data_IF_983725749048
#
_entry.id   IF_983725749048
#
_cell.length_a   1.000
_cell.length_b   1.000
_cell.length_c   1.000
_cell.angle_alpha   90.00
_cell.angle_beta   90.00
_cell.angle_gamma   90.00
#
_symmetry.space_group_name_H-M   'P 1'
#
loop_
_entity.id
_entity.type
_entity.pdbx_description
1 polymer ?
#
# COMPACT_ATOMS: atom_id res chain seq x y z
N UNK A 1 -35.48 15.35 11.96
CA UNK A 1 -35.41 14.23 12.14
C UNK A 1 -34.58 13.24 11.51
N UNK A 2 -35.13 12.61 10.38
CA UNK A 2 -34.33 11.81 9.42
C UNK A 2 -33.06 12.48 8.53
N UNK A 3 -33.12 13.68 8.37
CA UNK A 3 -31.53 14.25 8.49
C UNK A 3 -30.37 13.72 9.61
N UNK A 4 -30.78 14.01 11.03
CA UNK A 4 -29.93 13.87 11.71
C UNK A 4 -29.37 12.51 11.86
N UNK A 5 -30.39 11.70 11.85
CA UNK A 5 -30.09 10.27 11.25
C UNK A 5 -29.63 9.80 10.34
N UNK A 6 -29.90 10.51 9.08
CA UNK A 6 -28.47 9.99 8.04
C UNK A 6 -26.79 10.81 8.50
N UNK A 7 -27.28 12.00 9.34
CA UNK A 7 -25.69 12.63 9.26
C UNK A 7 -24.58 11.71 10.22
N UNK A 8 -25.50 10.83 11.78
CA UNK A 8 -24.99 9.46 12.22
C UNK A 8 -24.70 8.47 11.70
N UNK A 9 -25.77 7.92 10.26
CA UNK A 9 -25.46 7.14 9.58
C UNK A 9 -24.58 7.16 8.83
N UNK A 10 -24.03 8.28 8.25
CA UNK A 10 -22.91 8.67 7.17
C UNK A 10 -21.54 8.87 8.25
N UNK A 11 -21.62 8.87 9.91
CA UNK A 11 -20.53 8.94 10.62
C UNK A 11 -20.18 6.96 10.82
N UNK A 12 -21.15 6.69 10.92
CA UNK A 12 -21.42 5.19 11.38
C UNK A 12 -20.45 4.23 10.05
N UNK A 13 -20.86 4.55 8.56
CA UNK A 13 -19.81 4.37 7.75
C UNK A 13 -18.81 4.14 7.46
N UNK A 14 -18.53 6.00 7.80
CA UNK A 14 -17.04 6.10 7.75
C UNK A 14 -16.03 5.47 9.12
N UNK A 15 -17.36 5.50 9.89
CA UNK A 15 -15.97 4.86 11.20
C UNK A 15 -15.80 2.98 10.70
N UNK A 16 -16.77 2.38 10.42
CA UNK A 16 -16.45 0.96 9.49
C UNK A 16 -15.27 1.38 8.23
N UNK A 17 -15.49 1.72 7.86
CA UNK A 17 -15.12 2.24 6.46
C UNK A 17 -13.37 2.72 7.03
N UNK A 18 -13.22 3.03 7.94
CA UNK A 18 -11.63 3.35 8.71
C UNK A 18 -11.23 1.79 9.20
N UNK A 19 -12.28 0.58 9.65
CA UNK A 19 -11.46 -0.19 10.17
C UNK A 19 -11.80 -1.60 9.49
N UNK A 20 -12.61 -1.28 8.29
CA UNK A 20 -11.97 -2.06 7.14
C UNK A 20 -11.21 -2.10 6.52
N UNK A 21 -10.39 -2.71 5.71
CA UNK A 21 -9.15 -2.98 4.38
C UNK A 21 -9.62 -2.12 3.55
N UNK A 22 -8.98 -0.97 2.77
CA UNK A 22 -9.16 -0.26 1.44
C UNK A 22 -9.95 -0.18 0.82
N UNK A 23 -9.88 -1.76 0.14
CA UNK A 23 -10.48 -2.30 -0.87
C UNK A 23 -12.20 -2.21 -0.55
N UNK A 24 -12.43 -2.54 0.72
CA UNK A 24 -13.92 -2.85 1.20
C UNK A 24 -14.34 -1.54 1.49
N UNK A 25 -13.52 -0.65 1.73
CA UNK A 25 -13.60 0.98 2.50
C UNK A 25 -14.89 1.78 1.59
N UNK A 26 -14.46 1.66 0.40
CA UNK A 26 -15.09 2.39 -0.94
C UNK A 26 -16.82 2.07 -0.76
N UNK A 27 -17.29 0.57 -0.59
CA UNK A 27 -18.01 0.56 -0.45
C UNK A 27 -19.06 0.83 0.70
N UNK A 28 -18.96 0.81 1.55
CA UNK A 28 -18.78 1.63 3.24
C UNK A 28 -19.19 3.29 3.05
N UNK A 29 -18.17 3.53 2.33
CA UNK A 29 -17.94 5.38 2.09
C UNK A 29 -19.71 5.47 1.12
N UNK A 30 -19.86 4.78 0.16
CA UNK A 30 -20.50 4.84 -0.42
C UNK A 30 -22.27 4.90 -0.04
N UNK A 31 -22.30 3.51 0.84
CA UNK A 31 -23.77 3.70 1.22
C UNK A 31 -24.01 5.12 2.89
N UNK A 32 -22.82 5.27 2.76
CA UNK A 32 -23.25 7.00 3.39
C UNK A 32 -23.28 7.69 2.94
N UNK A 33 -23.02 8.25 1.82
CA UNK A 33 -22.93 9.39 1.01
C UNK A 33 -24.32 8.95 0.23
N UNK A 34 -24.85 8.29 -0.56
CA UNK A 34 -26.01 7.41 -1.14
C UNK A 34 -27.19 7.81 0.06
N UNK A 35 -27.00 7.70 1.01
CA UNK A 35 -28.02 7.94 2.08
C UNK A 35 -28.19 9.10 2.37
N UNK A 36 -27.08 10.34 2.46
CA UNK A 36 -27.21 11.70 2.22
C UNK A 36 -27.87 12.21 1.02
N UNK A 37 -27.47 11.71 -0.47
CA UNK A 37 -28.05 12.44 -1.49
C UNK A 37 -29.53 12.15 -1.39
N UNK A 38 -30.17 10.93 -1.09
CA UNK A 38 -31.51 10.68 -1.02
C UNK A 38 -32.20 11.29 0.04
N UNK A 39 -32.06 11.70 0.93
CA UNK A 39 -32.41 12.43 1.96
C UNK A 39 -32.28 13.70 1.52
N UNK A 40 -31.23 14.35 1.00
CA UNK A 40 -30.88 15.89 0.68
C UNK A 40 -32.24 16.30 -0.01
N UNK A 41 -31.68 15.47 -1.43
CA UNK A 41 -32.84 15.53 -2.73
C UNK A 41 -34.09 15.57 -2.51
N UNK A 42 -34.93 14.79 -1.42
CA UNK A 42 -36.37 14.44 -0.99
C UNK A 42 -36.73 15.39 -0.29
N UNK A 43 -35.99 16.21 0.50
CA UNK A 43 -36.67 16.73 1.34
C UNK A 43 -37.70 18.14 1.45
N UNK A 44 -37.75 18.82 0.14
CA UNK A 44 -38.89 18.89 -0.62
C UNK A 44 -40.51 17.74 -0.22
N UNK A 45 -40.11 16.85 -0.61
CA UNK A 45 -41.20 16.09 -1.14
C UNK A 45 -41.09 14.57 -0.52
N UNK A 46 -41.31 14.17 1.08
CA UNK A 46 -40.86 13.19 2.07
C UNK A 46 -41.85 12.12 1.01
N UNK A 47 -42.30 11.79 0.73
CA UNK A 47 -43.47 10.75 0.47
C UNK A 47 -42.28 10.16 -0.80
N UNK A 48 -42.07 10.91 -1.94
CA UNK A 48 -41.72 10.06 -2.68
C UNK A 48 -40.42 9.66 -2.44
N UNK A 49 -39.30 9.52 -1.35
CA UNK A 49 -38.18 8.86 -0.77
C UNK A 49 -38.40 7.03 -1.56
N UNK A 50 -39.18 6.63 -1.31
CA UNK A 50 -38.99 4.98 -2.02
C UNK A 50 -38.40 4.72 -3.08
N UNK A 51 -39.32 5.71 -3.83
CA UNK A 51 -39.29 6.02 -5.35
C UNK A 51 -37.57 6.45 -5.73
N UNK A 52 -37.37 7.55 -5.15
CA UNK A 52 -35.73 8.03 -5.43
C UNK A 52 -34.87 7.05 -5.04
N UNK A 53 -35.30 6.38 -4.05
CA UNK A 53 -33.79 5.21 -3.50
C UNK A 53 -33.67 4.25 -4.39
N UNK A 54 -34.90 3.70 -4.92
CA UNK A 54 -35.48 2.82 -5.71
C UNK A 54 -34.22 3.00 -7.31
N UNK A 55 -34.57 3.68 -7.49
CA UNK A 55 -33.63 4.78 -8.60
C UNK A 55 -32.16 5.30 -8.44
N UNK A 56 -32.00 5.45 -7.49
CA UNK A 56 -30.59 5.87 -6.98
C UNK A 56 -30.68 4.27 -6.90
N UNK A 57 -30.21 3.03 -6.25
CA UNK A 57 -30.09 1.84 -6.45
C UNK A 57 -29.97 1.37 -8.11
N UNK A 58 -30.76 0.99 -8.56
CA UNK A 58 -30.77 1.10 -9.75
C UNK A 58 -29.63 1.39 -10.34
N UNK A 59 -29.80 2.87 -10.82
CA UNK A 59 -28.33 3.93 -11.27
C UNK A 59 -26.91 3.17 -10.91
N UNK A 60 -26.73 2.22 -9.45
CA UNK A 60 -25.40 1.96 -9.26
C UNK A 60 -25.08 0.66 -9.25
N UNK A 61 -26.14 -0.03 -9.53
CA UNK A 61 -26.59 -1.54 -9.81
C UNK A 61 -26.08 -1.32 -11.63
N UNK A 62 -26.65 -0.57 -12.00
CA UNK A 62 -26.30 -0.47 -13.56
C UNK A 62 -24.59 -0.18 -13.90
N UNK A 63 -24.59 1.27 -13.30
CA UNK A 63 -22.56 1.48 -13.11
C UNK A 63 -22.21 0.14 -12.83
N UNK A 64 -22.45 -0.60 -11.89
CA UNK A 64 -21.38 -1.81 -11.46
C UNK A 64 -21.71 -2.72 -12.30
N UNK A 65 -22.50 -3.34 -13.13
CA UNK A 65 -22.70 -4.25 -14.52
C UNK A 65 -22.01 -3.97 -15.23
N UNK A 66 -22.38 -2.71 -15.85
CA UNK A 66 -21.54 -2.07 -16.88
C UNK A 66 -19.84 -2.04 -16.70
N UNK A 67 -19.32 -1.41 -15.30
CA UNK A 67 -18.00 -1.89 -15.21
C UNK A 67 -17.54 -3.06 -14.78
N UNK A 68 -18.29 -3.72 -14.62
CA UNK A 68 -17.92 -5.85 -14.51
C UNK A 68 -17.51 -5.79 -16.12
N UNK A 69 -18.82 -5.78 -16.93
CA UNK A 69 -18.57 -5.98 -18.37
C UNK A 69 -17.46 -5.32 -19.17
N UNK A 70 -16.94 -4.56 -18.93
CA UNK A 70 -16.13 -3.61 -19.42
C UNK A 70 -14.65 -4.14 -19.04
N UNK A 71 -14.69 -4.49 -17.50
CA UNK A 71 -13.39 -5.33 -16.84
C UNK A 71 -12.80 -6.63 -17.52
N UNK A 72 -14.32 -7.67 -17.96
CA UNK A 72 -14.58 -8.61 -18.75
C UNK A 72 -13.99 -8.46 -20.09
N UNK A 73 -14.37 -7.62 -20.72
CA UNK A 73 -13.94 -7.11 -22.57
C UNK A 73 -12.66 -6.64 -22.44
N UNK A 74 -12.14 -6.09 -21.49
CA UNK A 74 -11.05 -5.02 -21.42
C UNK A 74 -9.79 -5.48 -20.60
N UNK A 75 -10.13 -6.39 -19.79
CA UNK A 75 -8.86 -7.31 -18.87
C UNK A 75 -8.74 -8.27 -19.70
N UNK A 76 -7.78 -8.85 -20.98
CA UNK A 76 -7.25 -9.82 -21.35
C UNK A 76 -6.45 -10.12 -20.69
N UNK A 77 -5.44 -9.86 -19.73
CA UNK A 77 -4.48 -10.25 -18.82
C UNK A 77 -4.15 -11.15 -18.11
N UNK A 78 -4.09 -12.19 -17.73
CA UNK A 78 -3.64 -12.58 -16.75
C UNK A 78 -2.67 -12.12 -15.38
N UNK A 79 -3.81 -11.67 -14.87
CA UNK A 79 -2.96 -10.52 -13.32
C UNK A 79 -1.38 -11.63 -12.97
N UNK A 80 -1.70 -13.07 -13.05
CA UNK A 80 -0.58 -13.60 -12.91
C UNK A 80 0.49 -13.11 -13.02
N UNK A 81 0.78 -12.89 -14.88
CA UNK A 81 1.76 -12.55 -15.44
C UNK A 81 2.22 -11.25 -14.74
N UNK A 82 1.23 -10.31 -14.53
CA UNK A 82 1.89 -8.74 -14.41
C UNK A 82 2.63 -9.20 -12.57
N UNK A 83 1.78 -9.90 -12.00
CA UNK A 83 2.88 -10.35 -10.14
C UNK A 83 3.43 -10.56 -10.49
N UNK A 84 3.92 -12.05 -11.78
CA UNK A 84 5.37 -12.44 -11.97
C UNK A 84 6.17 -11.33 -12.34
N UNK A 85 6.02 -10.44 -13.26
CA UNK A 85 6.99 -9.66 -13.49
C UNK A 85 7.72 -8.26 -13.15
N UNK A 86 5.96 -7.89 -12.05
CA UNK A 86 6.58 -7.56 -11.07
C UNK A 86 7.53 -7.91 -10.20
N UNK A 87 6.96 -9.08 -9.56
CA UNK A 87 7.88 -9.70 -8.42
C UNK A 87 9.20 -9.63 -8.97
N UNK A 88 9.57 -9.73 -10.15
CA UNK A 88 11.04 -10.23 -10.67
C UNK A 88 11.96 -9.01 -10.96
N UNK A 89 10.83 -7.82 -11.42
CA UNK A 89 12.06 -6.67 -11.50
C UNK A 89 11.96 -5.88 -10.08
N UNK A 90 10.72 -6.57 -9.30
CA UNK A 90 11.91 -6.32 -7.66
C UNK A 90 12.57 -6.99 -7.22
N UNK A 91 12.91 -7.89 -7.28
CA UNK A 91 13.80 -8.65 -7.00
C UNK A 91 15.29 -8.22 -7.37
N UNK A 92 15.26 -7.77 -9.05
CA UNK A 92 16.31 -7.31 -9.72
C UNK A 92 16.69 -5.66 -8.88
N UNK A 93 15.59 -4.87 -8.45
CA UNK A 93 16.13 -3.59 -8.06
C UNK A 93 16.83 -3.68 -6.90
N UNK A 94 15.70 -4.71 -5.70
CA UNK A 94 16.23 -5.01 -4.47
C UNK A 94 17.82 -5.30 -4.83
N UNK A 95 17.93 -6.25 -5.58
CA UNK A 95 19.84 -6.49 -5.50
C UNK A 95 20.59 -5.50 -6.26
N UNK A 96 19.99 -4.58 -7.06
CA UNK A 96 20.81 -3.22 -7.66
C UNK A 96 21.03 -2.22 -6.56
N UNK A 97 20.12 -2.12 -5.20
CA UNK A 97 20.13 -1.08 -4.49
C UNK A 97 21.14 -1.39 -3.54
N UNK A 98 21.63 -3.36 -3.35
CA UNK A 98 22.32 -3.68 -2.47
C UNK A 98 23.52 -3.32 -2.96
N UNK A 99 24.04 -3.73 -4.16
CA UNK A 99 25.09 -3.09 -5.14
C UNK A 99 25.53 -1.63 -4.65
N UNK A 100 24.45 -0.78 -5.00
CA UNK A 100 24.51 0.93 -5.04
C UNK A 100 25.26 0.76 -3.11
N UNK A 101 24.79 0.46 -2.58
CA UNK A 101 25.29 0.40 -1.07
C UNK A 101 26.75 0.10 -0.83
N UNK A 102 26.60 -1.17 -1.19
CA UNK A 102 28.01 -1.98 -1.13
C UNK A 102 29.30 -1.42 -1.61
N UNK A 103 29.07 -0.54 -2.44
CA UNK A 103 30.16 0.26 -3.87
C UNK A 103 29.91 1.59 -3.45
N UNK A 104 29.39 2.07 -2.29
CA UNK A 104 29.27 3.15 -1.71
C UNK A 104 28.92 4.79 -2.87
N UNK A 105 27.63 3.97 -3.14
CA UNK A 105 27.04 4.76 -4.26
C UNK A 105 26.99 6.38 -3.55
N UNK A 106 26.52 7.20 -4.07
CA UNK A 106 26.46 9.07 -4.09
C UNK A 106 24.81 8.81 -3.38
N UNK A 107 24.80 9.36 -2.37
CA UNK A 107 23.92 9.61 -1.50
C UNK A 107 22.50 9.82 -1.97
N UNK A 108 21.99 10.77 -2.63
CA UNK A 108 21.07 10.73 -3.49
C UNK A 108 20.66 9.56 -4.61
N UNK A 109 21.14 8.83 -5.00
CA UNK A 109 21.14 7.91 -5.79
C UNK A 109 20.43 6.47 -4.51
N UNK A 110 21.25 6.79 -3.89
CA UNK A 110 21.11 5.70 -2.63
C UNK A 110 19.33 5.64 -2.36
N UNK A 111 19.21 7.20 -2.11
CA UNK A 111 17.84 7.76 -1.44
C UNK A 111 16.57 7.19 -2.70
N UNK A 112 17.11 8.04 -3.72
CA UNK A 112 16.31 7.61 -4.99
C UNK A 112 15.59 6.37 -5.39
N UNK A 113 16.70 5.53 -5.37
CA UNK A 113 16.65 3.94 -5.34
C UNK A 113 15.92 3.30 -4.10
N UNK A 114 15.99 3.74 -3.08
CA UNK A 114 15.07 3.39 -1.83
C UNK A 114 14.06 3.48 -1.95
N UNK A 115 13.72 4.87 -2.12
CA UNK A 115 12.22 5.47 -2.14
C UNK A 115 11.31 5.02 -3.27
N UNK A 116 12.10 4.91 -4.62
CA UNK A 116 11.91 4.07 -5.83
C UNK A 116 11.13 2.56 -5.48
N UNK A 117 12.04 2.19 -4.09
CA UNK A 117 11.85 0.32 -4.21
C UNK A 117 10.41 0.49 -2.69
N UNK A 118 10.86 1.00 -2.05
CA UNK A 118 9.71 1.29 -1.37
C UNK A 118 8.02 1.81 -1.63
N UNK A 119 8.15 2.60 -2.81
CA UNK A 119 6.87 2.63 -3.37
C UNK A 119 6.13 1.90 -4.08
N UNK A 120 7.08 0.99 -4.86
CA UNK A 120 6.93 -0.59 -5.60
C UNK A 120 5.99 -1.93 -4.75
N UNK A 121 7.54 -1.79 -3.45
CA UNK A 121 6.75 -2.73 -2.67
C UNK A 121 5.30 -2.25 -1.98
N UNK A 122 4.41 -1.20 -1.85
CA UNK A 122 3.72 -0.57 -1.33
C UNK A 122 2.86 -1.02 -2.36
N UNK A 123 2.61 -0.77 -3.86
CA UNK A 123 2.02 -1.34 -4.73
C UNK A 123 1.64 -2.36 -4.97
N UNK A 124 2.95 -2.95 -4.71
CA UNK A 124 2.63 -5.23 -4.50
C UNK A 124 1.68 -5.23 -3.34
N UNK A 125 1.24 -4.48 -2.52
CA UNK A 125 0.54 -4.64 -1.31
C UNK A 125 -1.23 -4.44 -2.38
N UNK A 126 -1.50 -3.27 -2.95
CA UNK A 126 -2.79 -2.66 -3.85
C UNK A 126 -2.72 -4.02 -4.45
N UNK A 127 -1.74 -4.60 -5.33
CA UNK A 127 -2.20 -5.58 -6.33
C UNK A 127 -3.10 -6.57 -5.85
N UNK A 128 -2.07 -7.25 -4.54
CA UNK A 128 -2.36 -8.10 -3.54
C UNK A 128 -3.80 -7.93 -3.39
N UNK A 129 -4.41 -7.12 -2.94
CA UNK A 129 -5.93 -6.53 -2.66
C UNK A 129 -6.45 -7.09 -3.79
N UNK A 130 -6.31 -6.86 -4.66
CA UNK A 130 -7.35 -6.78 -6.12
C UNK A 130 -7.35 -8.61 -5.87
N UNK A 131 -6.12 -9.31 -6.07
CA UNK A 131 -6.11 -10.82 -5.58
C UNK A 131 -7.13 -11.47 -5.12
N UNK A 132 -7.23 -10.80 -3.65
CA UNK A 132 -8.73 -11.37 -2.75
C UNK A 132 -9.67 -11.48 -3.08
N UNK A 133 -10.34 -10.60 -3.97
CA UNK A 133 -11.59 -10.55 -4.75
C UNK A 133 -11.60 -11.62 -6.04
N UNK A 134 -10.92 -11.86 -6.21
CA UNK A 134 -10.74 -12.75 -7.35
C UNK A 134 -11.15 -14.48 -7.30
N UNK A 135 -10.76 -15.18 -6.03
CA UNK A 135 -11.41 -16.09 -6.00
C UNK A 135 -10.30 -17.07 -4.67
N UNK A 136 -10.87 -18.16 -4.00
CA UNK A 136 -10.34 -18.69 -2.85
C UNK A 136 -8.98 -19.33 -3.68
N UNK A 137 -8.96 -19.66 -4.83
CA UNK A 137 -7.93 -20.48 -5.21
C UNK A 137 -6.39 -19.20 -4.98
N UNK A 138 -6.48 -18.13 -4.59
CA UNK A 138 -5.79 -16.77 -4.67
C UNK A 138 -5.41 -16.93 -3.44
N UNK A 139 -5.87 -17.25 -2.10
CA UNK A 139 -6.06 -16.95 -1.02
C UNK A 139 -4.32 -17.46 -0.29
N UNK A 140 -4.18 -18.71 -0.74
CA UNK A 140 -2.60 -19.66 -0.79
C UNK A 140 -1.35 -18.65 -1.44
N UNK A 141 -1.62 -17.67 -2.45
CA UNK A 141 -0.86 -16.99 -3.59
C UNK A 141 -0.73 -16.05 -2.11
N UNK A 142 -1.93 -15.09 -1.74
CA UNK A 142 -1.99 -13.73 -0.95
C UNK A 142 -1.06 -13.99 -0.09
N UNK A 143 -0.83 -15.32 1.16
CA UNK A 143 -0.60 -15.51 1.53
C UNK A 143 1.14 -15.44 1.55
N UNK A 144 1.67 -16.60 0.72
CA UNK A 144 2.98 -15.80 0.18
C UNK A 144 3.40 -14.39 -0.36
N UNK A 145 2.14 -14.30 -1.10
CA UNK A 145 2.64 -12.31 -1.43
C UNK A 145 2.96 -11.28 -0.25
N UNK A 146 1.81 -11.86 0.99
CA UNK A 146 1.94 -11.08 2.00
C UNK A 146 3.51 -11.09 2.83
N UNK A 147 4.14 -12.36 2.68
CA UNK A 147 5.69 -12.47 3.08
C UNK A 147 6.32 -12.20 2.12
N UNK A 148 6.03 -12.25 1.18
CA UNK A 148 7.19 -11.86 -0.08
C UNK A 148 7.33 -10.01 0.69
N UNK A 149 6.30 -9.07 0.70
CA UNK A 149 5.88 -7.73 0.66
C UNK A 149 6.96 -7.44 2.20
N UNK A 150 6.98 -8.26 3.27
CA UNK A 150 7.73 -8.63 4.50
C UNK A 150 9.03 -8.44 4.41
N UNK A 151 9.05 -9.59 3.33
CA UNK A 151 11.27 -9.69 3.25
C UNK A 151 11.30 -8.81 2.46
N UNK A 152 10.59 -8.35 1.59
CA UNK A 152 10.73 -6.71 0.47
C UNK A 152 11.35 -5.68 1.49
N UNK A 153 10.75 -5.48 3.01
CA UNK A 153 10.67 -4.69 3.36
C UNK A 153 12.26 -4.77 4.39
N UNK A 154 12.38 -6.50 4.90
CA UNK A 154 13.53 -6.74 5.03
C UNK A 154 14.88 -6.31 4.24
N UNK A 155 14.44 -7.18 3.30
CA UNK A 155 15.42 -7.00 2.05
C UNK A 155 16.16 -5.24 1.60
N UNK A 156 15.25 -4.44 1.51
CA UNK A 156 15.18 -2.54 1.70
C UNK A 156 15.73 -2.23 3.26
N UNK A 157 15.78 -2.81 4.16
CA UNK A 157 16.14 -2.18 5.07
C UNK A 157 17.55 -2.51 5.76
N UNK A 158 18.20 -4.23 5.41
CA UNK A 158 19.53 -4.79 5.28
C UNK A 158 20.52 -3.92 4.54
N UNK A 159 19.75 -3.77 3.25
CA UNK A 159 20.55 -2.35 2.31
C UNK A 159 20.97 -1.37 3.20
N UNK A 160 20.34 -0.89 3.27
CA UNK A 160 20.61 0.40 3.93
C UNK A 160 21.17 0.86 4.99
N UNK A 161 21.15 -0.09 6.04
CA UNK A 161 22.26 -1.28 7.26
C UNK A 161 23.66 -1.42 6.79
N UNK A 162 23.43 -1.96 5.49
CA UNK A 162 25.00 -2.30 4.99
C UNK A 162 25.53 -0.87 4.57
N UNK A 163 24.37 0.62 3.71
CA UNK A 163 24.84 1.51 3.72
C UNK A 163 25.56 1.89 4.72
N UNK A 164 25.06 2.21 5.62
CA UNK A 164 25.32 2.93 7.20
C UNK A 164 26.59 2.10 7.71
N UNK A 165 26.90 0.78 7.60
CA UNK A 165 28.32 -0.07 7.67
C UNK A 165 29.28 0.79 6.95
N UNK A 166 29.01 0.42 5.65
CA UNK A 166 30.02 1.10 4.27
C UNK A 166 30.84 2.61 5.29
N UNK A 167 30.30 3.25 5.60
CA UNK A 167 30.12 4.66 5.76
C UNK A 167 30.85 4.93 7.07
N UNK A 168 30.62 4.18 8.04
CA UNK A 168 31.33 4.49 9.58
C UNK A 168 32.17 3.08 9.62
N UNK A 169 32.25 1.89 9.35
CA UNK A 169 32.76 0.82 9.94
C UNK A 169 32.87 0.46 8.48
N UNK A 170 33.81 0.74 7.42
CA UNK A 170 34.23 0.06 5.80
C UNK A 170 34.86 -1.09 5.83
N UNK A 171 35.54 -1.18 6.75
CA UNK A 171 36.27 -2.63 7.25
C UNK A 171 35.80 -3.75 7.23
N UNK A 172 34.45 -3.72 7.92
CA UNK A 172 33.65 -4.70 8.45
C UNK A 172 33.18 -5.40 7.00
N UNK A 173 33.30 -4.87 5.94
CA UNK A 173 33.25 -5.03 4.55
C UNK A 173 34.22 -6.03 3.90
N UNK A 174 34.54 -7.29 3.62
CA UNK A 174 35.57 -7.85 3.41
C UNK A 174 35.58 -7.31 1.79
N UNK A 175 36.61 -7.54 0.95
CA UNK A 175 37.16 -6.88 -0.69
C UNK A 175 36.48 -7.92 -1.44
N UNK A 176 36.39 -9.38 -0.84
CA UNK A 176 35.53 -10.47 -1.50
C UNK A 176 33.71 -10.27 -1.90
N UNK A 177 33.43 -9.87 -0.83
CA UNK A 177 32.10 -9.78 -1.21
C UNK A 177 31.92 -7.88 -1.77
N UNK A 178 33.20 -7.05 -1.43
CA UNK A 178 32.70 -5.77 -2.96
C UNK A 178 33.41 -6.39 -4.22
N UNK A 179 34.06 -7.40 -4.73
CA UNK A 179 34.28 -7.46 -5.99
C UNK A 179 32.91 -8.27 -6.34
N UNK A 180 32.66 -9.31 -5.35
CA UNK A 180 31.43 -10.54 -5.93
C UNK A 180 29.98 -9.11 -6.36
N UNK A 181 29.42 -8.20 -5.67
CA UNK A 181 28.53 -7.49 -6.30
C UNK A 181 29.27 -6.22 -6.93
N UNK A 182 30.02 -6.16 -7.42
CA UNK A 182 30.81 -5.34 -8.83
C UNK A 182 30.20 -5.99 -9.91
N UNK A 183 29.90 -7.32 -9.93
CA UNK A 183 29.10 -8.09 -11.17
C UNK A 183 27.54 -7.04 -11.31
N UNK A 184 27.49 -6.55 -12.52
CA UNK A 184 26.35 -5.87 -13.15
C UNK A 184 25.30 -7.47 -13.66
N UNK A 185 23.68 -6.90 -12.82
CA UNK A 185 22.78 -7.41 -12.75
C UNK A 185 21.41 -7.14 -13.69
N UNK A 186 20.97 -7.48 -14.63
CA UNK A 186 20.09 -7.28 -15.25
C UNK A 186 18.79 -7.91 -15.47
N UNK A 187 19.03 -9.30 -15.21
CA UNK A 187 17.55 -9.87 -15.07
C UNK A 187 17.76 -10.66 -14.04
N UNK A 188 15.89 -10.93 -13.52
CA UNK A 188 15.83 -11.93 -12.01
C UNK A 188 16.80 -13.33 -12.25
N UNK A 189 17.43 -14.20 -14.06
CA UNK A 189 18.04 -15.02 -13.62
C UNK A 189 19.43 -15.06 -13.29
N UNK A 190 20.25 -13.41 -13.52
CA UNK A 190 20.95 -13.57 -13.06
C UNK A 190 21.41 -13.10 -11.62
N UNK A 191 20.53 -12.32 -11.16
CA UNK A 191 19.90 -12.18 -9.50
C UNK A 191 19.91 -13.96 -8.73
N UNK A 192 19.25 -14.85 -9.25
CA UNK A 192 19.52 -16.00 -8.79
C UNK A 192 20.48 -16.88 -8.99
N UNK A 193 21.52 -17.06 -10.31
CA UNK A 193 22.89 -17.30 -10.49
C UNK A 193 23.99 -16.75 -9.13
N UNK A 194 23.55 -15.14 -9.05
CA UNK A 194 24.51 -14.67 -7.70
C UNK A 194 24.40 -15.02 -6.26
N UNK A 195 22.63 -14.96 -6.20
CA UNK A 195 22.79 -15.63 -5.11
C UNK A 195 23.16 -16.72 -4.64
N UNK A 196 23.20 -17.42 -5.73
CA UNK A 196 23.44 -19.20 -5.56
C UNK A 196 24.84 -19.27 -5.23
N UNK A 197 25.38 -18.12 -5.56
CA UNK A 197 27.39 -18.28 -6.02
C UNK A 197 27.70 -17.17 -4.64
N UNK A 198 26.55 -16.91 -4.25
CA UNK A 198 26.74 -15.67 -2.60
C UNK A 198 26.64 -16.70 -1.40
N UNK A 199 25.69 -17.36 -1.42
CA UNK A 199 24.97 -18.54 -0.51
C UNK A 199 26.59 -19.57 -0.67
N UNK A 200 27.37 -20.30 -1.56
CA UNK A 200 28.55 -20.75 -1.11
C UNK A 200 29.64 -20.17 -0.87
N UNK A 201 29.86 -19.15 -1.14
CA UNK A 201 30.52 -18.33 -0.47
C UNK A 201 31.05 -18.13 1.01
N UNK A 202 29.68 -17.55 1.30
CA UNK A 202 29.36 -17.56 2.79
C UNK A 202 29.07 -18.55 3.73
N UNK A 203 29.15 -19.94 2.97
CA UNK A 203 29.53 -21.25 3.44
C UNK A 203 31.00 -21.74 3.46
N UNK A 204 31.85 -20.77 2.46
CA UNK A 204 33.04 -21.49 2.43
C UNK A 204 33.16 -20.36 3.57
N UNK A 205 33.62 -19.36 3.81
CA UNK A 205 34.04 -18.01 4.65
C UNK A 205 33.65 -18.34 6.14
N UNK A 206 32.17 -18.88 5.96
CA UNK A 206 31.99 -19.22 7.67
C UNK A 206 30.76 -17.96 8.00
N UNK A 207 29.96 -18.16 8.67
CA UNK A 207 29.00 -17.36 9.43
C UNK A 207 29.53 -16.71 10.26
N UNK A 208 30.61 -16.32 10.90
CA UNK A 208 31.58 -15.59 11.85
C UNK A 208 32.36 -14.65 11.58
N UNK A 209 32.91 -14.31 9.59
CA UNK A 209 33.43 -13.51 9.11
C UNK A 209 32.50 -13.22 8.11
N UNK A 210 31.31 -13.73 8.14
CA UNK A 210 30.48 -12.65 6.61
C UNK A 210 29.92 -11.93 7.99
N UNK A 211 29.90 -10.08 7.21
CA UNK A 211 28.26 -9.56 7.92
C UNK A 211 27.19 -10.14 8.24
N UNK A 212 26.99 -9.68 9.22
CA UNK A 212 25.50 -10.03 9.51
C UNK A 212 24.41 -9.37 8.87
N UNK A 213 24.56 -8.03 7.91
CA UNK A 213 23.78 -7.35 7.38
C UNK A 213 23.37 -8.23 6.01
N UNK A 214 24.88 -8.39 5.15
CA UNK A 214 24.80 -9.62 3.89
C UNK A 214 24.36 -11.12 4.16
N UNK A 215 24.48 -11.68 5.30
CA UNK A 215 24.05 -12.89 5.80
C UNK A 215 22.62 -12.52 5.71
N UNK A 216 21.88 -12.07 6.36
CA UNK A 216 20.35 -11.80 6.81
C UNK A 216 20.04 -11.21 5.49
N UNK A 217 20.38 -10.39 4.46
CA UNK A 217 19.76 -9.83 3.17
C UNK A 217 20.02 -10.92 2.53
N UNK A 218 21.14 -12.13 2.35
CA UNK A 218 20.93 -13.34 1.46
C UNK A 218 20.11 -14.27 1.84
N UNK A 219 19.22 -14.80 3.18
CA UNK A 219 18.81 -15.29 3.66
C UNK A 219 17.41 -15.04 2.99
N UNK A 220 16.53 -13.82 3.53
CA UNK A 220 15.74 -13.04 2.99
C UNK A 220 15.58 -13.31 1.49
N UNK A 221 16.43 -12.90 0.76
CA UNK A 221 16.28 -13.02 -0.58
C UNK A 221 16.40 -14.08 -1.10
N UNK A 222 16.83 -15.59 -0.86
CA UNK A 222 16.68 -16.89 -0.19
C UNK A 222 14.95 -17.24 -0.27
N UNK A 223 14.69 -16.62 0.53
CA UNK A 223 13.13 -16.58 1.12
C UNK A 223 11.99 -16.01 0.15
N UNK A 224 12.71 -14.85 -0.30
CA UNK A 224 11.72 -14.62 -1.30
C UNK A 224 11.57 -15.29 -2.61
N UNK A 225 12.50 -15.54 -3.30
CA UNK A 225 12.65 -16.83 -4.33
C UNK A 225 11.70 -17.73 -4.33
N UNK A 226 11.94 -18.71 -2.87
CA UNK A 226 10.97 -19.65 -2.45
C UNK A 226 9.64 -19.36 -2.54
N UNK A 227 9.57 -18.52 -2.31
CA UNK A 227 7.99 -18.10 -2.12
C UNK A 227 7.66 -17.44 -3.21
N UNK A 228 8.23 -16.77 -4.39
CA UNK A 228 8.08 -16.03 -5.74
C UNK A 228 7.71 -17.49 -6.82
N UNK A 229 8.31 -18.58 -6.25
CA UNK A 229 7.85 -19.93 -7.45
C UNK A 229 6.71 -20.51 -6.70
N UNK A 230 6.36 -19.85 -5.42
CA UNK A 230 4.73 -20.87 -4.81
C UNK A 230 3.97 -20.16 -5.30
N UNK A 231 4.05 -18.87 -5.59
CA UNK A 231 3.10 -17.87 -6.02
C UNK A 231 2.60 -17.96 -7.48
N UNK A 232 3.73 -18.55 -8.19
CA UNK A 232 3.57 -18.85 -9.42
C UNK A 232 3.05 -20.08 -9.88
N UNK A 233 3.63 -21.12 -9.49
CA UNK A 233 3.14 -22.43 -9.42
C UNK A 233 1.37 -22.36 -8.75
N UNK A 234 1.56 -21.94 -7.77
CA UNK A 234 0.28 -21.94 -7.00
C UNK A 234 0.27 -23.38 -6.46
N UNK A 235 1.41 -24.04 -6.03
CA UNK A 235 1.52 -25.51 -5.37
C UNK A 235 0.90 -24.83 -3.63
N UNK A 236 0.67 -26.72 -3.30
CA UNK A 236 0.80 -26.84 -1.91
C UNK A 236 1.36 -26.08 -1.16
N UNK A 237 1.43 -25.43 -0.24
CA UNK A 237 2.30 -25.28 0.88
C UNK A 237 3.28 -26.07 1.38
N UNK A 238 4.62 -26.20 1.01
CA UNK A 238 5.57 -27.13 1.51
C UNK A 238 5.89 -26.64 3.37
N UNK A 239 6.25 -27.05 3.97
CA UNK A 239 6.74 -27.51 5.74
C UNK A 239 7.67 -26.31 5.88
N UNK A 240 8.36 -26.35 4.81
CA UNK A 240 9.49 -24.92 4.60
C UNK A 240 9.16 -23.65 4.18
N UNK A 241 8.36 -23.65 3.35
CA UNK A 241 7.31 -22.53 3.09
C UNK A 241 6.22 -22.19 4.45
N UNK A 242 5.61 -23.21 5.42
CA UNK A 242 4.87 -22.88 6.69
C UNK A 242 5.88 -22.50 7.40
N UNK A 243 7.25 -23.00 7.19
CA UNK A 243 7.88 -22.22 8.82
C UNK A 243 8.04 -21.24 8.18
N UNK A 244 8.00 -20.28 7.32
CA UNK A 244 8.19 -18.91 6.81
C UNK A 244 7.26 -18.23 6.82
N UNK A 245 6.44 -18.91 7.07
CA UNK A 245 5.01 -17.93 6.57
C UNK A 245 4.56 -18.20 8.44
N UNK A 246 4.85 -18.60 9.46
CA UNK A 246 4.39 -18.76 10.29
C UNK A 246 5.37 -17.64 11.15
N UNK A 247 6.69 -17.02 10.95
CA UNK A 247 7.46 -16.96 11.19
C UNK A 247 6.80 -14.85 11.28
N UNK A 248 6.02 -14.70 10.40
CA UNK A 248 5.21 -13.48 10.06
C UNK A 248 4.34 -12.82 11.28
N UNK A 249 5.04 -11.73 12.13
CA UNK A 249 4.01 -10.74 13.22
C UNK A 249 2.54 -11.03 12.71
N UNK A 250 1.46 -11.51 13.45
CA UNK A 250 0.52 -11.10 13.01
C UNK A 250 0.52 -9.87 13.33
N UNK A 251 0.05 -9.15 12.42
CA UNK A 251 -0.03 -7.33 12.84
C UNK A 251 -1.59 -7.39 13.44
N UNK A 252 -1.78 -7.34 14.16
CA UNK A 252 -3.03 -6.94 15.33
C UNK A 252 -3.25 -5.73 15.17
N UNK A 253 -4.46 -5.35 14.54
CA UNK A 253 -5.38 -4.11 14.38
C UNK A 253 -4.89 -3.75 16.10
N UNK A 254 -3.96 -2.54 15.74
CA UNK A 254 -3.67 -1.75 16.97
C UNK A 254 -5.17 -0.93 17.71
N UNK A 255 -4.82 -1.03 18.82
CA UNK A 255 -5.80 0.06 19.52
C UNK A 255 -5.81 1.27 19.33
N UNK A 256 -4.73 1.99 18.40
CA UNK A 256 -4.45 3.60 18.11
C UNK A 256 -5.86 3.53 17.09
N UNK A 257 -5.56 2.09 15.50
CA UNK A 257 -6.78 2.49 14.46
C UNK A 257 -8.11 2.47 15.29
N UNK A 258 -8.64 1.88 16.10
CA UNK A 258 -10.02 2.27 16.64
C UNK A 258 -10.13 3.43 17.26
N UNK A 259 -9.13 3.92 17.80
CA UNK A 259 -9.59 5.11 18.21
C UNK A 259 -9.14 6.17 17.42
N UNK A 260 -8.58 6.35 16.02
CA UNK A 260 -8.62 7.16 14.93
C UNK A 260 -9.80 6.73 14.01
N UNK A 261 -10.71 5.48 14.22
CA UNK A 261 -12.01 5.55 13.64
C UNK A 261 -12.97 6.32 14.31
N UNK A 262 -12.55 5.90 15.60
CA UNK A 262 -14.14 6.85 16.46
C UNK A 262 -13.51 8.57 16.19
N UNK A 263 -12.39 9.12 16.15
CA UNK A 263 -12.22 10.23 15.61
C UNK A 263 -12.58 10.79 14.35
N UNK A 264 -12.92 9.38 13.22
CA UNK A 264 -13.21 10.22 11.93
C UNK A 264 -14.99 10.11 12.29
N UNK A 265 -15.03 9.05 13.02
CA UNK A 265 -17.05 9.18 13.26
C UNK A 265 -17.23 10.81 13.67
N UNK A 266 -16.67 10.96 14.93
CA UNK A 266 -17.18 11.97 15.63
C UNK A 266 -17.00 13.43 14.56
N UNK A 267 -15.78 13.30 13.45
CA UNK A 267 -15.46 14.05 12.32
C UNK A 267 -16.61 14.54 11.35
N UNK A 268 -17.08 13.82 10.71
CA UNK A 268 -18.14 13.27 9.75
C UNK A 268 -19.04 13.77 10.47
N UNK A 269 -19.51 12.84 11.62
CA UNK A 269 -20.99 13.77 11.83
C UNK A 269 -21.03 14.41 12.25
N UNK A 270 -20.12 15.55 13.11
CA UNK A 270 -20.34 17.12 13.19
C UNK A 270 -20.28 17.65 12.06
N UNK A 271 -19.14 17.65 10.93
CA UNK A 271 -19.39 17.99 10.22
C UNK A 271 -20.11 17.83 9.46
N UNK A 272 -21.40 16.85 8.93
CA UNK A 272 -22.43 16.98 8.70
C UNK A 272 -23.65 17.31 9.27
N UNK A 273 -23.74 17.80 10.57
CA UNK A 273 -24.57 18.14 11.10
C UNK A 273 -24.44 19.94 10.97
N UNK A 274 -23.00 20.42 11.30
CA UNK A 274 -22.91 21.93 11.42
C UNK A 274 -23.21 21.98 9.66
N UNK A 275 -22.54 21.61 8.33
CA UNK A 275 -23.15 21.88 7.67
C UNK A 275 -24.43 21.94 7.35
N UNK A 276 -24.98 20.79 7.65
CA UNK A 276 -26.53 20.74 7.07
C UNK A 276 -27.42 22.00 8.10
N UNK A 277 -26.88 22.13 9.17
CA UNK A 277 -27.20 23.38 10.48
C UNK A 277 -27.12 25.03 9.06
N UNK A 278 -26.12 24.71 8.79
CA UNK A 278 -25.68 26.11 7.60
C UNK A 278 -26.49 26.00 7.00
N UNK A 279 -26.80 25.38 6.27
CA UNK A 279 -27.66 25.40 4.62
C UNK A 279 -28.82 25.67 5.45
N UNK A 280 -29.72 25.14 6.02
CA UNK A 280 -30.72 25.19 6.44
C UNK A 280 -30.91 26.77 7.30
N UNK A 281 -30.02 27.39 7.73
CA UNK A 281 -30.19 28.74 8.37
C UNK A 281 -29.77 29.72 6.76
N UNK A 282 -28.67 29.03 6.22
CA UNK A 282 -28.21 30.26 4.72
C UNK A 282 -29.53 30.11 3.94
N UNK A 283 -30.76 29.32 3.79
CA UNK A 283 -31.30 29.04 2.48
C UNK A 283 -31.07 28.81 1.22
N UNK A 284 -29.51 28.38 1.34
CA UNK A 284 -28.94 28.56 -0.08
C UNK A 284 -29.35 27.06 -0.54
N UNK A 285 -30.35 27.57 -2.01
CA UNK A 285 -30.36 26.54 -2.66
C UNK A 285 -29.41 25.51 -3.75
N UNK A 286 -28.21 26.17 -4.05
CA UNK A 286 -27.30 24.74 -4.29
C UNK A 286 -26.54 24.31 -2.95
N UNK A 287 -27.16 24.63 -1.79
CA UNK A 287 -26.26 24.18 -0.48
C UNK A 287 -26.32 22.38 -0.51
N UNK A 288 -27.33 21.73 -0.78
CA UNK A 288 -27.61 20.60 -1.21
C UNK A 288 -26.51 19.99 -1.61
N UNK A 289 -25.86 20.06 -2.69
CA UNK A 289 -24.78 19.97 -3.85
C UNK A 289 -23.33 19.74 -2.83
N UNK A 290 -23.33 20.72 -2.49
CA UNK A 290 -21.92 21.66 -1.39
C UNK A 290 -21.54 20.17 -0.34
N UNK A 291 -23.01 20.29 0.50
CA UNK A 291 -22.74 18.92 1.12
C UNK A 291 -22.34 17.96 0.69
N UNK A 292 -23.08 17.06 -0.07
CA UNK A 292 -22.93 15.63 -0.43
C UNK A 292 -21.41 15.78 -1.43
N UNK A 293 -20.88 16.66 -1.70
CA UNK A 293 -19.05 17.05 -2.44
C UNK A 293 -18.06 16.74 -1.53
N UNK A 294 -18.83 17.96 0.36
CA UNK A 294 -18.14 18.03 1.10
C UNK A 294 -17.85 16.38 1.90
N UNK A 295 -18.63 15.66 2.00
CA UNK A 295 -18.60 14.45 2.50
C UNK A 295 -17.84 13.62 1.47
N UNK A 296 -18.08 13.78 0.41
CA UNK A 296 -17.14 12.74 -0.95
C UNK A 296 -15.83 13.36 -0.70
N UNK A 297 -15.31 14.67 -0.58
CA UNK A 297 -13.89 14.87 0.06
C UNK A 297 -13.53 14.49 1.35
N UNK A 298 -14.09 14.20 2.37
CA UNK A 298 -13.91 13.71 3.51
C UNK A 298 -13.72 12.25 3.75
N UNK A 299 -14.27 11.75 2.62
CA UNK A 299 -13.84 10.50 2.28
C UNK A 299 -12.42 9.94 1.97
N UNK A 300 -12.44 10.55 0.57
CA UNK A 300 -10.80 10.32 0.05
C UNK A 300 -9.97 11.35 0.81
N UNK A 301 -9.91 12.00 1.99
CA UNK A 301 -9.04 12.42 2.66
C UNK A 301 -8.86 11.95 4.20
N UNK A 302 -9.14 10.38 3.96
CA UNK A 302 -9.46 9.47 4.67
C UNK A 302 -7.85 8.65 4.30
N UNK A 303 -7.66 8.75 3.14
CA UNK A 303 -5.76 8.06 2.74
C UNK A 303 -5.19 8.93 3.65
N UNK A 304 -4.10 8.43 4.80
CA UNK A 304 -3.60 8.59 5.96
C UNK A 304 -3.40 9.93 5.82
N UNK A 305 -3.20 10.96 7.20
CA UNK A 305 -2.79 12.41 6.60
C UNK A 305 -1.42 12.20 6.80
N UNK A 306 -0.69 11.08 7.14
CA UNK A 306 0.70 10.85 7.40
C UNK A 306 0.97 10.89 5.52
N UNK A 307 0.17 10.62 4.75
CA UNK A 307 0.90 10.48 3.46
C UNK A 307 0.97 11.90 2.25
N UNK A 308 -0.37 13.18 2.99
CA UNK A 308 -0.36 14.26 3.07
C UNK A 308 0.51 14.96 3.39
N UNK A 309 0.91 14.68 5.24
CA UNK A 309 1.85 15.11 5.38
C UNK A 309 3.21 15.26 5.24
N UNK A 310 3.44 13.87 4.84
CA UNK A 310 4.68 13.56 3.84
C UNK A 310 5.21 14.20 2.31
N UNK A 311 4.16 14.00 1.48
CA UNK A 311 3.78 14.72 0.44
C UNK A 311 4.07 16.28 0.77
N UNK A 312 3.59 16.64 1.56
CA UNK A 312 3.54 18.65 2.20
C UNK A 312 4.31 18.52 2.64
N UNK A 313 5.43 17.95 3.37
CA UNK A 313 6.67 18.33 3.70
C UNK A 313 7.80 17.80 3.09
N UNK A 314 7.53 17.27 1.35
CA UNK A 314 8.85 17.30 0.97
C UNK A 314 8.26 18.22 0.13
N UNK A 315 7.43 18.66 -0.41
CA UNK A 315 7.14 20.02 -1.37
C UNK A 315 7.20 20.90 -0.73
N UNK A 316 7.24 21.14 0.92
CA UNK A 316 7.98 22.35 1.85
C UNK A 316 9.35 21.90 1.72
N UNK A 317 9.86 21.34 1.81
CA UNK A 317 11.52 21.06 1.96
C UNK A 317 12.17 21.37 0.46
N UNK A 318 11.11 20.63 -0.49
CA UNK A 318 12.11 21.50 -1.91
C UNK A 318 11.63 22.75 -2.49
N UNK A 319 10.71 23.40 -2.33
CA UNK A 319 10.60 24.54 -2.47
C UNK A 319 11.24 25.90 -1.41
N UNK A 320 11.90 24.97 -0.08
CA UNK A 320 13.11 26.02 0.73
C UNK A 320 14.06 25.40 0.11
N UNK A 321 14.49 24.19 -0.83
CA UNK A 321 15.95 24.20 -1.31
C UNK A 321 16.11 25.09 -2.74
N UNK A 322 15.42 25.72 -3.32
CA UNK A 322 15.09 26.96 -4.52
C UNK A 322 14.91 28.29 -4.23
N UNK A 323 14.94 28.72 -2.86
CA UNK A 323 15.33 30.30 -2.44
C UNK A 323 17.20 30.08 -2.22
N UNK A 324 16.97 31.27 -3.21
CA UNK A 324 18.78 32.00 -3.56
C UNK A 324 18.88 32.32 -2.25
N UNK A 325 20.00 31.66 -2.11
CA UNK A 325 20.62 32.35 -0.92
C UNK A 325 21.44 33.64 -1.39
N UNK A 326 21.16 34.84 -0.79
CA UNK A 326 21.32 36.08 -1.46
C UNK A 326 22.54 36.44 -0.21
N UNK A 327 24.01 35.79 -0.78
CA UNK A 327 25.01 36.36 0.03
C UNK A 327 24.86 38.20 -0.14
N UNK A 328 25.16 38.75 1.44
CA UNK A 328 25.73 39.34 1.82
C UNK A 328 27.49 39.56 2.29
#
# INVERSE_FOLDING_TARGET
MMILVCCIWAGFCTWISSLVRIENSYAWGLAGYTALIIVITIQPEPLLTPQFAVERCSEIVIGIVCAIMADLLFSPRSIKQEVDRELESLLVAQYQLMQLCIKHGDGEVVDKAWGDLVRRTTALQGMRSNLNMESSRWARANRRLKAINTLSLTLITQSCETYLIQNTRPELITDTFREFFDTPVETAQDVHKQLKRLRRVIAWTGERETPVTIYSWVAAATRYQLLKRGVISNTKINATEEEILQGEPEVKVESAERHHAMVNFWRTTLSCILGTLFWLWTGWTSGSGAMVDFQFFQQLAKVPTTFIIATGRYHMVCCAAHLPVKRR
#
